data_IF_730995367994
#
_entry.id   IF_730995367994
#
_cell.length_a   1.000
_cell.length_b   1.000
_cell.length_c   1.000
_cell.angle_alpha   90.00
_cell.angle_beta   90.00
_cell.angle_gamma   90.00
#
_symmetry.space_group_name_H-M   'P 1'
#
loop_
_entity.id
_entity.type
_entity.pdbx_description
1 polymer ?
#
# COMPACT_ATOMS: atom_id res chain seq x y z
N UNK A 1 17.56 -43.24 -34.63
CA UNK A 1 16.33 -44.05 -33.67
C UNK A 1 16.21 -43.57 -32.07
N UNK A 2 15.74 -42.49 -31.74
CA UNK A 2 15.27 -42.26 -30.35
C UNK A 2 13.75 -41.96 -30.19
N UNK A 3 13.09 -42.89 -29.53
CA UNK A 3 11.82 -43.04 -28.92
C UNK A 3 11.43 -41.37 -27.80
N UNK A 4 10.90 -40.75 -28.24
CA UNK A 4 10.31 -39.47 -27.20
C UNK A 4 9.27 -40.06 -26.24
N UNK A 5 9.28 -40.33 -25.50
CA UNK A 5 8.14 -40.95 -24.42
C UNK A 5 7.70 -39.75 -24.03
N UNK A 6 6.44 -39.50 -24.17
CA UNK A 6 5.44 -38.81 -23.33
C UNK A 6 4.37 -39.07 -21.85
N UNK A 7 4.76 -38.54 -21.16
CA UNK A 7 4.09 -39.12 -19.69
C UNK A 7 2.53 -38.24 -19.53
N UNK A 8 2.10 -39.23 -20.22
CA UNK A 8 0.42 -39.30 -19.75
C UNK A 8 -0.10 -39.16 -18.52
N UNK A 9 -0.48 -38.05 -18.07
CA UNK A 9 -0.86 -37.33 -16.61
C UNK A 9 -2.56 -38.05 -16.81
N UNK A 10 -3.34 -39.38 -16.16
CA UNK A 10 -4.30 -40.24 -16.38
C UNK A 10 -5.08 -39.30 -14.67
N UNK A 11 -5.84 -38.02 -14.88
CA UNK A 11 -6.69 -37.93 -13.90
C UNK A 11 -7.67 -39.10 -13.41
N UNK A 12 -7.18 -39.42 -12.13
CA UNK A 12 -8.04 -39.95 -10.94
C UNK A 12 -9.18 -39.43 -11.09
N UNK A 13 -10.67 -39.36 -11.37
CA UNK A 13 -11.59 -38.99 -10.71
C UNK A 13 -12.03 -40.16 -10.13
N UNK A 14 -11.71 -40.15 -8.44
CA UNK A 14 -12.60 -40.87 -7.21
C UNK A 14 -13.79 -40.50 -7.03
N UNK A 15 -14.88 -40.62 -8.08
CA UNK A 15 -16.07 -40.90 -7.12
C UNK A 15 -16.14 -41.65 -5.97
N UNK A 16 -16.15 -41.15 -4.96
CA UNK A 16 -16.62 -42.00 -3.53
C UNK A 16 -17.92 -40.96 -3.21
N UNK A 17 -18.60 -42.97 -3.89
CA UNK A 17 -19.93 -42.62 -3.14
C UNK A 17 -19.84 -43.27 -1.81
N UNK A 18 -20.09 -42.08 -0.74
CA UNK A 18 -20.19 -42.01 0.85
C UNK A 18 -21.64 -42.13 0.49
N UNK A 19 -22.30 -43.19 1.00
CA UNK A 19 -23.75 -43.33 1.54
C UNK A 19 -23.45 -42.85 3.05
N UNK A 20 -24.45 -41.62 2.87
CA UNK A 20 -24.85 -41.00 4.11
C UNK A 20 -25.77 -42.08 5.25
N UNK A 21 -25.33 -42.62 6.13
CA UNK A 21 -26.03 -42.84 7.10
C UNK A 21 -26.11 -41.83 7.94
N UNK A 22 -27.70 -41.08 7.62
CA UNK A 22 -28.59 -40.17 8.48
C UNK A 22 -28.42 -40.69 10.00
N UNK A 23 -27.57 -40.56 10.96
CA UNK A 23 -27.75 -40.87 11.99
C UNK A 23 -28.29 -39.27 12.74
N UNK A 24 -29.73 -39.20 12.52
CA UNK A 24 -30.66 -38.19 13.52
C UNK A 24 -29.84 -38.63 14.94
N UNK A 25 -29.24 -37.59 15.09
CA UNK A 25 -28.79 -37.28 16.28
C UNK A 25 -29.90 -35.87 16.78
N UNK A 26 -30.94 -36.11 17.15
CA UNK A 26 -32.29 -35.42 17.88
C UNK A 26 -31.29 -34.89 18.87
N UNK A 27 -30.61 -33.69 18.35
CA UNK A 27 -29.87 -32.98 19.95
C UNK A 27 -30.93 -32.50 19.98
N UNK A 28 -31.66 -32.63 21.35
CA UNK A 28 -32.95 -31.69 22.01
C UNK A 28 -32.58 -30.48 22.19
N UNK A 29 -33.26 -29.50 21.33
CA UNK A 29 -32.87 -28.25 22.03
C UNK A 29 -32.94 -27.64 23.35
N UNK A 30 -31.40 -27.44 23.92
CA UNK A 30 -31.30 -27.04 25.32
C UNK A 30 -32.00 -25.74 25.16
N UNK A 31 -33.19 -25.64 25.52
CA UNK A 31 -34.07 -24.59 25.77
C UNK A 31 -32.80 -23.70 26.51
N UNK A 32 -32.73 -22.28 26.31
CA UNK A 32 -32.22 -21.28 26.74
C UNK A 32 -33.11 -20.65 27.94
N UNK A 33 -32.33 -20.19 28.91
CA UNK A 33 -33.00 -20.24 30.00
C UNK A 33 -32.77 -18.56 30.14
N UNK A 34 -34.24 -18.01 30.29
CA UNK A 34 -34.24 -16.71 30.13
C UNK A 34 -33.67 -15.25 31.32
N UNK A 35 -33.66 -16.21 32.17
CA UNK A 35 -32.59 -15.79 33.35
C UNK A 35 -31.52 -15.45 33.58
N UNK A 36 -30.68 -16.15 32.01
CA UNK A 36 -29.41 -15.39 32.26
C UNK A 36 -29.39 -14.54 30.95
N UNK A 37 -28.59 -13.21 31.32
CA UNK A 37 -28.70 -12.59 30.15
C UNK A 37 -28.39 -12.15 28.81
N UNK A 38 -29.03 -11.64 28.15
CA UNK A 38 -28.12 -12.03 26.55
C UNK A 38 -26.35 -11.01 26.55
N UNK A 39 -25.80 -11.37 25.67
CA UNK A 39 -24.71 -10.71 25.04
C UNK A 39 -25.42 -9.64 23.88
N UNK A 40 -24.54 -8.20 24.27
CA UNK A 40 -24.70 -7.17 23.77
C UNK A 40 -23.37 -6.83 23.32
N UNK A 41 -23.45 -5.77 22.16
CA UNK A 41 -22.39 -4.69 21.98
C UNK A 41 -21.03 -5.24 21.32
N UNK A 42 -21.18 -6.29 20.61
CA UNK A 42 -19.77 -7.05 20.61
C UNK A 42 -19.41 -6.31 19.35
N UNK A 43 -18.24 -6.08 19.32
CA UNK A 43 -17.13 -5.04 18.69
C UNK A 43 -15.86 -5.83 18.36
N UNK A 44 -14.69 -5.58 17.16
CA UNK A 44 -13.81 -5.93 17.38
C UNK A 44 -13.09 -4.74 17.79
N UNK A 45 -12.07 -5.05 18.43
CA UNK A 45 -11.26 -3.94 19.23
C UNK A 45 -9.56 -3.66 18.20
N UNK A 46 -9.13 -4.91 17.91
CA UNK A 46 -8.07 -5.04 17.17
C UNK A 46 -7.61 -6.37 16.41
N UNK A 47 -6.66 -6.01 15.76
CA UNK A 47 -6.43 -7.30 15.03
C UNK A 47 -4.83 -7.18 14.17
N UNK A 48 -4.13 -8.43 14.43
CA UNK A 48 -2.94 -8.56 14.12
C UNK A 48 -3.21 -9.71 12.35
N UNK A 49 -2.01 -10.35 12.15
CA UNK A 49 -2.20 -11.03 10.80
C UNK A 49 -2.40 -12.72 11.52
N UNK A 50 -2.25 -13.12 12.48
CA UNK A 50 -2.88 -14.10 13.60
C UNK A 50 -3.82 -13.98 14.28
N UNK A 51 -4.21 -13.06 14.37
CA UNK A 51 -5.44 -12.74 15.97
C UNK A 51 -6.55 -11.78 15.80
N UNK A 52 -7.53 -11.81 16.49
CA UNK A 52 -8.74 -10.80 16.75
C UNK A 52 -9.02 -10.05 17.95
N UNK A 53 -8.89 -9.29 18.27
CA UNK A 53 -9.30 -8.34 19.59
C UNK A 53 -10.84 -8.52 19.53
N UNK A 54 -11.81 -8.97 20.54
CA UNK A 54 -13.20 -8.68 20.48
C UNK A 54 -13.65 -8.33 22.00
N UNK A 55 -14.69 -7.27 21.91
CA UNK A 55 -15.02 -7.54 23.18
C UNK A 55 -16.54 -7.37 23.33
N UNK A 56 -17.40 -7.11 23.90
CA UNK A 56 -18.74 -7.51 24.42
C UNK A 56 -19.77 -6.89 26.13
N UNK A 57 -20.98 -6.79 26.32
CA UNK A 57 -21.60 -6.69 27.25
C UNK A 57 -21.98 -7.55 27.55
N UNK A 58 -22.44 -7.85 28.88
CA UNK A 58 -23.16 -8.98 29.40
C UNK A 58 -23.39 -8.34 30.76
N UNK A 59 -24.69 -7.67 30.96
CA UNK A 59 -25.56 -7.43 32.73
C UNK A 59 -25.79 -8.52 33.33
N UNK A 60 -25.27 -8.58 34.39
CA UNK A 60 -25.41 -9.76 35.47
C UNK A 60 -24.27 -9.82 36.48
N UNK A 61 -24.13 -10.57 37.49
CA UNK A 61 -23.45 -11.57 38.21
C UNK A 61 -23.05 -12.87 38.18
N UNK A 62 -22.15 -13.42 38.27
CA UNK A 62 -21.87 -14.83 38.24
C UNK A 62 -21.61 -15.18 36.91
N UNK A 63 -21.43 -14.65 35.86
CA UNK A 63 -21.36 -15.05 34.32
C UNK A 63 -20.29 -15.58 33.68
N UNK A 64 -20.29 -16.46 33.39
CA UNK A 64 -18.95 -17.10 32.64
C UNK A 64 -19.49 -16.79 31.06
N UNK A 65 -18.36 -16.95 29.74
CA UNK A 65 -18.48 -17.42 28.23
C UNK A 65 -18.16 -18.03 27.90
N UNK A 66 -19.04 -19.25 26.84
CA UNK A 66 -18.46 -19.90 26.05
C UNK A 66 -18.47 -19.05 24.63
N UNK A 67 -16.68 -19.49 24.16
CA UNK A 67 -16.96 -18.65 22.73
C UNK A 67 -16.74 -20.17 21.88
N UNK A 68 -17.10 -19.17 20.61
CA UNK A 68 -17.07 -20.24 19.83
C UNK A 68 -16.58 -19.71 18.10
N UNK A 69 -16.17 -20.21 17.40
CA UNK A 69 -15.53 -19.24 16.21
C UNK A 69 -15.83 -20.17 15.17
N UNK A 70 -15.98 -19.82 13.53
CA UNK A 70 -15.73 -20.35 12.39
C UNK A 70 -15.62 -19.65 11.28
N UNK A 71 -14.97 -19.69 10.40
CA UNK A 71 -14.84 -19.34 9.03
C UNK A 71 -16.16 -19.34 7.74
N UNK A 72 -17.70 -19.83 8.54
CA UNK A 72 -18.62 -19.64 7.93
C UNK A 72 -19.38 -19.59 9.00
N UNK A 73 -20.17 -18.37 8.74
CA UNK A 73 -21.62 -17.79 9.40
C UNK A 73 -22.16 -18.40 9.79
N UNK A 74 -22.93 -19.76 9.36
CA UNK A 74 -23.78 -20.89 9.57
C UNK A 74 -22.96 -22.52 10.09
N UNK A 75 -22.44 -22.47 9.96
CA UNK A 75 -22.12 -24.16 10.50
C UNK A 75 -20.29 -23.95 11.13
N UNK A 76 -20.26 -25.34 11.25
CA UNK A 76 -18.56 -25.15 11.47
C UNK A 76 -18.11 -24.43 12.34
N UNK A 77 -18.80 -24.46 13.08
CA UNK A 77 -18.12 -24.06 15.02
C UNK A 77 -17.52 -24.65 15.51
N UNK A 78 -16.57 -24.21 16.18
CA UNK A 78 -15.80 -24.90 16.70
C UNK A 78 -15.56 -23.92 18.68
N UNK A 79 -15.38 -24.75 19.47
CA UNK A 79 -15.26 -23.74 20.79
C UNK A 79 -13.73 -23.25 20.78
N UNK A 80 -13.33 -22.47 21.07
CA UNK A 80 -12.37 -21.48 21.84
C UNK A 80 -12.11 -21.72 23.02
N UNK A 81 -13.12 -21.22 23.84
CA UNK A 81 -12.78 -21.13 25.28
C UNK A 81 -14.50 -21.24 25.78
N UNK A 82 -14.53 -21.91 26.57
CA UNK A 82 -15.72 -22.29 27.63
C UNK A 82 -15.64 -21.69 29.39
N UNK A 83 -14.65 -20.87 29.51
CA UNK A 83 -14.84 -20.57 31.03
C UNK A 83 -13.90 -19.04 31.06
N UNK A 84 -14.36 -17.64 30.01
CA UNK A 84 -14.39 -16.70 30.19
C UNK A 84 -15.22 -15.76 31.81
N UNK A 85 -14.46 -15.31 32.34
CA UNK A 85 -15.00 -14.78 33.71
C UNK A 85 -15.51 -13.56 33.20
N UNK A 86 -17.06 -13.11 33.60
CA UNK A 86 -17.51 -11.52 33.11
C UNK A 86 -16.63 -10.38 33.46
N UNK A 87 -15.51 -10.34 34.66
CA UNK A 87 -14.85 -9.41 34.55
C UNK A 87 -14.27 -9.45 33.76
N UNK A 88 -13.88 -10.17 32.76
CA UNK A 88 -13.15 -9.53 31.05
C UNK A 88 -13.49 -9.02 30.64
N UNK A 89 -14.88 -9.57 29.93
CA UNK A 89 -16.25 -9.13 28.63
C UNK A 89 -15.25 -8.64 27.66
N UNK A 90 -13.93 -9.55 27.69
CA UNK A 90 -13.20 -9.31 25.90
C UNK A 90 -11.82 -10.27 26.30
N UNK A 91 -11.57 -10.74 24.83
CA UNK A 91 -11.11 -11.82 24.78
C UNK A 91 -10.16 -11.47 23.16
N UNK A 92 -9.12 -12.36 23.12
CA UNK A 92 -8.13 -12.30 21.91
C UNK A 92 -8.35 -13.21 21.28
N UNK A 93 -8.73 -13.58 20.30
CA UNK A 93 -8.93 -14.76 19.22
C UNK A 93 -7.20 -15.06 19.06
N UNK A 94 -6.60 -16.05 19.24
CA UNK A 94 -4.98 -16.09 18.24
C UNK A 94 -5.14 -17.56 17.41
N UNK A 95 -3.95 -18.12 16.61
CA UNK A 95 -3.59 -19.23 15.96
C UNK A 95 -4.68 -18.55 14.72
N UNK A 96 -5.06 -17.71 14.13
CA UNK A 96 -5.55 -17.68 12.96
C UNK A 96 -5.16 -17.52 12.08
N UNK A 97 -5.75 -17.39 11.00
CA UNK A 97 -4.92 -17.33 9.46
C UNK A 97 -4.82 -15.50 9.04
N UNK A 98 -4.16 -15.38 8.27
CA UNK A 98 -3.87 -14.13 8.15
C UNK A 98 -4.95 -13.37 6.81
N UNK A 99 -5.37 -12.15 6.57
CA UNK A 99 -6.60 -12.27 5.50
C UNK A 99 -7.97 -12.55 5.55
N UNK A 100 -8.34 -13.28 6.59
CA UNK A 100 -9.21 -14.15 7.01
C UNK A 100 -10.39 -13.29 7.35
N UNK A 101 -11.59 -13.44 7.47
CA UNK A 101 -12.70 -13.58 7.57
C UNK A 101 -13.35 -14.95 9.05
N UNK A 102 -13.73 -14.54 10.02
CA UNK A 102 -14.19 -15.28 11.50
C UNK A 102 -15.62 -14.74 11.86
N UNK A 103 -16.36 -16.01 12.62
CA UNK A 103 -17.79 -15.36 13.39
C UNK A 103 -17.66 -16.20 14.21
N UNK A 104 -17.76 -15.28 15.47
CA UNK A 104 -17.45 -15.42 16.22
C UNK A 104 -19.20 -15.51 17.27
N UNK A 105 -19.43 -16.09 18.09
CA UNK A 105 -20.97 -16.53 18.69
C UNK A 105 -20.08 -16.50 20.40
N UNK A 106 -21.16 -15.76 21.17
CA UNK A 106 -20.96 -15.89 22.78
C UNK A 106 -21.66 -16.35 23.36
N UNK A 107 -21.79 -17.54 23.82
CA UNK A 107 -23.10 -18.02 24.71
C UNK A 107 -22.74 -17.94 26.60
N UNK A 108 -23.74 -17.20 26.83
CA UNK A 108 -23.28 -16.68 28.70
C UNK A 108 -23.51 -17.88 29.37
N UNK A 109 -22.82 -18.12 30.53
CA UNK A 109 -23.45 -19.07 31.20
C UNK A 109 -23.21 -18.63 32.55
N UNK A 110 -24.38 -19.32 33.47
CA UNK A 110 -24.45 -18.94 35.10
C UNK A 110 -24.40 -20.55 35.90
N UNK A 111 -23.54 -20.38 36.90
CA UNK A 111 -23.10 -21.65 37.84
C UNK A 111 -24.35 -21.83 38.60
N UNK A 112 -25.37 -22.06 38.82
CA UNK A 112 -26.32 -22.02 40.38
C UNK A 112 -25.67 -23.18 40.83
N UNK A 113 -25.68 -23.11 42.17
CA UNK A 113 -25.32 -24.11 43.44
C UNK A 113 -26.61 -24.43 43.88
N UNK A 114 -26.45 -25.86 43.64
CA UNK A 114 -27.84 -26.83 44.32
C UNK A 114 -27.50 -27.34 45.31
N UNK A 115 -26.30 -27.53 46.25
CA UNK A 115 -26.43 -27.79 47.33
C UNK A 115 -24.68 -28.18 48.11
N UNK A 116 -24.52 -28.41 48.98
CA UNK A 116 -22.87 -29.08 49.19
C UNK A 116 -22.53 -29.07 48.07
N UNK A 117 -21.64 -27.76 47.44
CA UNK A 117 -20.66 -28.43 46.12
C UNK A 117 -21.12 -28.55 44.87
N UNK A 118 -22.04 -28.90 44.75
CA UNK A 118 -22.87 -29.31 43.35
C UNK A 118 -23.51 -28.09 42.52
N UNK A 119 -22.84 -27.96 41.44
CA UNK A 119 -23.10 -27.01 40.85
C UNK A 119 -24.51 -27.47 39.43
N UNK A 120 -24.96 -26.79 38.97
CA UNK A 120 -25.48 -27.20 37.94
C UNK A 120 -25.41 -25.59 36.83
N UNK A 121 -25.18 -26.21 35.37
CA UNK A 121 -25.13 -25.15 34.21
C UNK A 121 -26.21 -24.63 33.67
N UNK A 122 -26.33 -23.10 33.78
CA UNK A 122 -27.49 -22.58 33.53
C UNK A 122 -26.82 -22.34 32.13
N UNK A 123 -27.45 -22.34 31.02
CA UNK A 123 -26.91 -21.85 29.54
C UNK A 123 -27.79 -20.95 28.65
N UNK A 124 -27.20 -19.52 29.08
CA UNK A 124 -28.18 -18.59 28.18
C UNK A 124 -28.02 -18.50 26.93
N UNK A 125 -29.03 -17.58 25.84
CA UNK A 125 -29.05 -17.57 24.52
C UNK A 125 -27.60 -17.27 24.05
N UNK A 126 -27.39 -18.26 22.51
CA UNK A 126 -26.33 -17.46 22.20
C UNK A 126 -26.16 -16.82 21.37
N UNK A 127 -25.90 -15.27 21.08
CA UNK A 127 -24.93 -14.62 20.31
C UNK A 127 -25.60 -14.54 18.70
N UNK A 128 -26.08 -13.90 18.06
CA UNK A 128 -26.05 -13.68 16.19
C UNK A 128 -24.43 -13.84 16.38
N UNK A 129 -24.22 -14.46 15.54
CA UNK A 129 -22.59 -14.33 14.63
C UNK A 129 -22.16 -13.25 14.39
N UNK A 130 -20.77 -12.22 15.27
CA UNK A 130 -20.47 -11.71 15.00
C UNK A 130 -19.37 -11.59 14.00
N UNK A 131 -19.00 -11.20 13.13
CA UNK A 131 -18.05 -10.85 11.59
C UNK A 131 -16.65 -10.18 12.57
N UNK A 132 -15.57 -11.08 12.71
CA UNK A 132 -14.46 -10.73 12.81
C UNK A 132 -13.38 -10.68 12.13
N UNK A 133 -12.32 -10.03 11.52
CA UNK A 133 -11.43 -10.10 10.06
C UNK A 133 -10.07 -10.08 11.34
N UNK A 134 -8.78 -10.49 10.24
CA UNK A 134 -7.61 -10.79 10.63
C UNK A 134 -6.79 -9.66 9.35
N UNK A 135 -5.74 -9.09 9.66
CA UNK A 135 -4.73 -8.52 9.28
C UNK A 135 -4.30 -9.08 7.63
N UNK A 136 -4.20 -8.89 6.53
CA UNK A 136 -2.83 -9.52 5.34
C UNK A 136 -1.90 -9.51 5.81
N UNK A 137 -1.39 -10.64 5.59
CA UNK A 137 0.12 -11.02 6.26
C UNK A 137 1.13 -10.11 5.21
N UNK A 138 0.19 -10.26 3.43
CA UNK A 138 1.68 -10.12 2.83
C UNK A 138 2.07 -8.01 3.02
N UNK A 139 2.69 -7.42 2.74
CA UNK A 139 2.80 -5.93 1.79
C UNK A 139 2.84 -6.09 0.83
N UNK A 140 1.85 -4.62 0.58
CA UNK A 140 1.54 -5.23 -1.38
C UNK A 140 3.11 -4.97 -2.28
N UNK A 141 3.32 -6.15 -3.03
CA UNK A 141 4.35 -6.40 -3.86
C UNK A 141 4.34 -5.31 -4.86
N UNK A 142 5.07 -5.17 -5.52
CA UNK A 142 5.81 -4.19 -6.32
C UNK A 142 5.03 -2.72 -6.61
N UNK A 143 5.22 -2.21 -5.71
CA UNK A 143 5.29 -0.72 -5.44
C UNK A 143 6.34 0.12 -6.23
N UNK A 144 5.41 0.29 -7.13
CA UNK A 144 6.02 1.44 -8.71
C UNK A 144 5.72 2.50 -8.52
N UNK A 145 6.41 3.46 -9.20
CA UNK A 145 6.26 4.52 -9.68
C UNK A 145 5.72 4.48 -11.20
N UNK A 146 4.93 4.96 -11.64
CA UNK A 146 3.98 5.41 -12.73
C UNK A 146 4.50 6.14 -13.63
N UNK A 147 4.12 7.45 -13.42
CA UNK A 147 4.28 8.46 -13.60
C UNK A 147 4.48 10.11 -12.12
N UNK A 148 4.90 11.36 -13.06
CA UNK A 148 4.79 12.12 -11.53
C UNK A 148 4.65 13.97 -12.94
N UNK A 149 3.79 14.44 -12.19
CA UNK A 149 3.87 15.93 -12.65
C UNK A 149 4.55 16.58 -11.76
N UNK A 150 4.20 18.34 -11.45
CA UNK A 150 5.06 19.19 -11.02
C UNK A 150 5.07 18.58 -9.73
N UNK A 151 3.69 18.62 -9.04
CA UNK A 151 2.74 18.64 -8.35
C UNK A 151 1.80 17.22 -7.73
N UNK A 152 2.67 16.07 -8.41
CA UNK A 152 1.77 15.23 -8.47
C UNK A 152 3.02 13.64 -8.50
N UNK A 153 2.20 12.32 -8.11
CA UNK A 153 3.01 11.34 -8.34
C UNK A 153 1.77 10.45 -8.00
N UNK A 154 1.94 9.30 -9.17
CA UNK A 154 1.07 8.52 -9.98
C UNK A 154 2.03 6.78 -9.42
N UNK A 155 1.55 5.88 -8.58
CA UNK A 155 1.97 5.03 -8.33
C UNK A 155 0.77 3.50 -8.09
N UNK A 156 1.33 2.78 -8.16
CA UNK A 156 0.58 1.20 -8.27
C UNK A 156 1.71 -0.09 -7.77
N UNK A 157 0.28 -0.86 -7.37
CA UNK A 157 1.33 -1.90 -6.33
C UNK A 157 0.38 -3.59 -6.89
N UNK A 158 0.87 -4.55 -6.59
CA UNK A 158 -0.32 -5.60 -7.12
C UNK A 158 -0.54 -5.72 -5.57
N UNK A 159 -2.18 -6.49 -5.82
CA UNK A 159 -2.86 -6.78 -5.14
C UNK A 159 -2.87 -7.72 -4.04
N UNK A 160 -3.36 -7.03 -2.85
CA UNK A 160 -3.08 -8.44 -1.39
C UNK A 160 -4.18 -9.46 -1.28
N UNK A 161 -4.10 -10.68 -1.80
CA UNK A 161 -5.25 -11.70 -0.94
C UNK A 161 -6.03 -11.02 0.15
N UNK A 162 -6.98 -11.38 0.28
CA UNK A 162 -7.79 -10.99 1.69
C UNK A 162 -8.15 -9.80 2.05
N UNK A 163 -6.95 -8.78 1.19
CA UNK A 163 -7.38 -6.97 1.69
C UNK A 163 -8.29 -6.20 0.69
N UNK A 164 -9.54 -5.43 1.17
CA UNK A 164 -10.46 -5.21 0.93
C UNK A 164 -9.81 -3.48 0.52
N UNK A 165 -9.20 -2.92 1.59
CA UNK A 165 -8.62 -1.55 1.28
C UNK A 165 -7.09 -1.52 1.39
N UNK A 166 -6.57 -0.40 0.87
CA UNK A 166 -5.22 0.34 1.31
C UNK A 166 -4.53 1.40 1.76
N UNK A 167 -4.18 1.48 2.69
CA UNK A 167 -3.55 2.86 3.32
C UNK A 167 -2.39 3.44 2.33
N UNK A 168 -2.13 4.30 2.20
CA UNK A 168 -1.00 5.24 1.20
C UNK A 168 -0.46 6.05 2.77
N UNK A 169 0.88 5.95 3.24
CA UNK A 169 1.44 7.21 3.74
C UNK A 169 2.16 8.00 3.04
N UNK A 170 2.81 9.12 2.62
CA UNK A 170 3.86 9.55 2.06
C UNK A 170 4.25 10.65 2.77
N UNK A 171 5.33 10.94 2.90
CA UNK A 171 5.88 12.30 2.90
C UNK A 171 7.24 13.03 1.91
N UNK A 172 7.02 14.12 2.73
CA UNK A 172 8.51 14.73 1.96
C UNK A 172 10.11 14.37 2.21
N UNK A 173 10.66 14.22 1.52
CA UNK A 173 11.71 13.16 2.08
C UNK A 173 12.62 14.17 2.97
N UNK A 174 13.32 14.24 3.85
CA UNK A 174 14.09 14.98 4.63
C UNK A 174 12.81 15.82 6.11
N UNK A 175 11.50 15.50 5.91
CA UNK A 175 10.68 16.12 6.57
C UNK A 175 9.70 14.77 7.33
N UNK A 176 9.81 15.33 8.69
CA UNK A 176 8.62 14.39 9.13
C UNK A 176 6.80 14.54 9.15
N UNK A 177 6.44 15.42 8.07
CA UNK A 177 5.27 15.92 8.44
C UNK A 177 4.87 14.46 7.10
N UNK A 178 3.56 13.46 7.35
CA UNK A 178 3.40 12.08 6.65
C UNK A 178 1.56 12.95 6.82
N UNK A 179 1.57 12.48 5.24
CA UNK A 179 0.03 12.64 4.81
C UNK A 179 -0.19 11.11 4.53
N UNK A 180 -1.58 10.49 5.09
CA UNK A 180 -2.14 9.30 4.60
C UNK A 180 -3.65 9.66 3.73
N UNK A 181 -3.37 8.54 3.20
CA UNK A 181 -4.74 8.24 1.99
C UNK A 181 -4.94 6.60 2.04
N UNK A 182 -6.82 6.36 2.10
CA UNK A 182 -6.85 5.23 1.49
C UNK A 182 -7.63 4.77 0.79
N UNK A 183 -7.44 3.83 -0.07
CA UNK A 183 -8.29 3.61 -1.55
C UNK A 183 -8.90 1.95 -1.32
N UNK A 184 -9.48 1.98 -2.45
CA UNK A 184 -10.15 0.51 -2.82
C UNK A 184 -9.16 -0.37 -3.67
N UNK A 185 -8.67 0.49 -4.56
CA UNK A 185 -7.87 0.40 -5.93
C UNK A 185 -6.38 -0.04 -5.49
N UNK A 186 -5.85 -0.99 -6.56
CA UNK A 186 -4.25 -0.72 -6.16
C UNK A 186 -3.33 0.42 -7.16
N UNK A 187 -4.17 1.56 -7.19
CA UNK A 187 -2.92 2.61 -7.79
C UNK A 187 -3.62 4.23 -6.98
N UNK A 188 -2.95 4.73 -6.96
CA UNK A 188 -3.39 6.19 -6.37
C UNK A 188 -2.54 7.28 -6.72
N UNK A 189 -3.01 8.37 -7.12
CA UNK A 189 -2.12 9.66 -7.08
C UNK A 189 -2.52 10.68 -6.80
N UNK A 190 -1.36 10.96 -5.63
CA UNK A 190 -1.05 12.09 -4.57
C UNK A 190 -0.80 13.24 -5.47
N UNK A 191 -1.47 14.16 -5.18
CA UNK A 191 -1.63 15.46 -5.74
C UNK A 191 -1.33 16.78 -4.61
N UNK A 192 -0.96 17.75 -5.10
CA UNK A 192 -0.59 19.01 -4.13
C UNK A 192 0.67 19.04 -3.63
N UNK A 193 1.50 18.22 -4.21
CA UNK A 193 3.20 17.98 -3.60
C UNK A 193 3.66 18.95 -3.92
N UNK A 194 4.66 19.30 -3.19
CA UNK A 194 5.66 20.59 -3.03
C UNK A 194 6.47 20.63 -4.64
N UNK A 195 6.93 21.27 -5.34
CA UNK A 195 7.40 21.61 -6.64
C UNK A 195 9.20 21.36 -6.09
N UNK A 196 9.76 20.57 -6.88
CA UNK A 196 11.15 20.22 -7.38
C UNK A 196 11.69 19.31 -5.91
N UNK A 197 10.56 18.69 -5.15
CA UNK A 197 10.94 17.83 -4.10
C UNK A 197 10.74 16.20 -4.45
N UNK A 198 11.40 14.81 -3.49
CA UNK A 198 10.97 14.08 -3.73
C UNK A 198 10.43 13.68 -2.34
N UNK A 199 9.72 12.08 -2.50
CA UNK A 199 9.27 11.97 -1.27
C UNK A 199 9.26 10.28 -1.14
N UNK A 200 8.97 9.91 0.26
CA UNK A 200 8.99 8.62 0.70
C UNK A 200 7.74 8.28 0.72
N UNK A 201 7.09 7.22 0.09
CA UNK A 201 5.50 6.33 0.21
C UNK A 201 5.67 5.16 0.25
N UNK A 202 4.65 4.43 1.63
CA UNK A 202 4.28 3.44 2.20
C UNK A 202 3.07 3.41 1.81
N UNK A 203 2.84 1.91 1.57
CA UNK A 203 1.89 1.15 1.35
C UNK A 203 1.13 0.30 2.36
N UNK A 204 0.43 -0.16 2.60
CA UNK A 204 -0.11 -1.16 3.51
C UNK A 204 -1.18 -1.64 2.99
N UNK A 205 -1.87 -2.97 3.18
CA UNK A 205 -3.33 -3.78 3.19
C UNK A 205 -3.82 -3.64 3.93
N UNK A 206 -5.26 -3.65 3.92
CA UNK A 206 -5.82 -3.32 4.92
C UNK A 206 -7.60 -4.32 4.87
N UNK A 207 -7.81 -5.49 5.84
CA UNK A 207 -9.10 -5.59 5.91
C UNK A 207 -10.36 -4.93 7.08
N UNK A 208 -11.45 -4.38 6.74
CA UNK A 208 -12.38 -3.46 7.03
C UNK A 208 -13.53 -4.20 8.76
N UNK A 209 -13.06 -4.00 9.60
CA UNK A 209 -14.35 -4.39 10.54
C UNK A 209 -15.67 -4.03 10.17
N UNK A 210 -16.60 -4.81 10.70
CA UNK A 210 -17.98 -4.83 10.34
C UNK A 210 -18.67 -3.52 10.55
N UNK A 211 -18.09 -3.20 11.43
CA UNK A 211 -18.54 -1.45 11.87
C UNK A 211 -18.45 -0.67 10.93
N UNK A 212 -17.21 -1.14 10.12
CA UNK A 212 -16.80 -0.01 9.85
C UNK A 212 -15.63 1.10 10.33
N UNK A 213 -15.66 0.95 11.88
CA UNK A 213 -14.94 1.83 12.50
C UNK A 213 -13.56 1.74 12.58
N UNK A 214 -12.91 0.65 12.63
CA UNK A 214 -11.24 0.05 12.20
C UNK A 214 -10.92 -0.63 11.03
N UNK A 215 -9.79 -0.96 11.19
CA UNK A 215 -9.16 -1.60 10.14
C UNK A 215 -8.01 -2.68 10.54
N UNK A 216 -8.03 -3.84 10.02
CA UNK A 216 -7.10 -4.79 10.42
C UNK A 216 -5.90 -4.45 9.19
N UNK A 217 -4.70 -3.98 9.51
CA UNK A 217 -3.37 -3.49 8.82
C UNK A 217 -2.74 -4.39 8.54
N UNK A 218 -2.31 -4.83 8.02
CA UNK A 218 -0.56 -5.66 7.50
C UNK A 218 0.60 -4.70 7.29
N UNK A 219 1.48 -5.14 6.87
CA UNK A 219 2.36 -4.38 6.53
C UNK A 219 2.99 -3.40 5.70
N UNK A 220 3.70 -2.61 5.87
CA UNK A 220 4.06 -1.46 4.79
C UNK A 220 5.21 -2.47 3.40
N UNK A 221 4.90 -1.80 2.72
CA UNK A 221 5.94 -1.67 1.36
C UNK A 221 6.49 0.11 1.46
N UNK A 222 7.58 0.69 1.22
CA UNK A 222 7.96 1.93 1.36
C UNK A 222 8.76 1.88 0.28
N UNK A 223 8.76 2.97 -0.64
CA UNK A 223 9.45 3.67 -1.77
C UNK A 223 9.98 4.67 -1.76
N UNK A 224 11.44 4.30 -1.27
CA UNK A 224 11.92 5.92 -1.24
C UNK A 224 12.47 6.73 -1.91
N UNK A 225 12.23 8.01 -2.24
CA UNK A 225 13.04 9.10 -3.31
C UNK A 225 12.33 9.25 -4.45
N UNK A 226 11.27 9.17 -4.56
CA UNK A 226 9.89 9.07 -5.29
C UNK A 226 9.86 10.18 -6.22
N UNK A 227 10.64 11.15 -7.19
CA UNK A 227 10.75 12.20 -7.47
C UNK A 227 9.65 12.97 -8.26
N UNK A 228 8.83 13.99 -7.39
CA UNK A 228 8.35 15.21 -8.65
C UNK A 228 8.71 15.26 -10.01
N UNK A 229 7.95 15.39 -11.03
CA UNK A 229 8.72 16.38 -12.24
C UNK A 229 8.80 17.30 -12.21
N UNK A 230 10.49 17.83 -12.55
CA UNK A 230 10.97 19.00 -12.12
C UNK A 230 10.47 19.95 -12.60
N UNK A 231 10.38 21.50 -12.29
CA UNK A 231 9.77 22.62 -12.62
C UNK A 231 10.44 22.86 -13.93
N UNK A 232 10.36 24.18 -14.77
CA UNK A 232 11.51 24.78 -15.86
C UNK A 232 13.00 25.35 -14.78
N UNK A 233 14.11 24.79 -15.25
CA UNK A 233 15.24 25.31 -15.00
C UNK A 233 15.52 27.06 -15.16
N UNK A 234 15.83 27.57 -14.39
CA UNK A 234 16.02 28.80 -13.88
C UNK A 234 17.77 29.06 -13.77
N UNK A 235 18.18 30.72 -14.13
CA UNK A 235 19.28 31.58 -14.03
C UNK A 235 20.30 31.25 -15.17
N UNK A 236 20.04 30.38 -16.48
CA UNK A 236 20.59 30.09 -17.39
C UNK A 236 21.34 31.20 -18.11
N UNK A 237 22.74 30.95 -18.34
CA UNK A 237 23.66 31.77 -19.07
C UNK A 237 24.09 30.78 -19.68
N UNK A 238 24.20 31.65 -21.09
CA UNK A 238 25.55 31.28 -22.19
C UNK A 238 26.73 31.73 -22.04
N UNK A 239 27.55 31.52 -22.32
CA UNK A 239 28.99 32.57 -22.46
C UNK A 239 29.65 31.46 -23.83
N UNK A 240 31.11 31.99 -24.01
CA UNK A 240 31.99 31.25 -25.35
C UNK A 240 31.57 31.88 -26.56
N UNK A 241 30.65 32.85 -26.62
CA UNK A 241 30.03 33.39 -28.30
C UNK A 241 30.53 33.60 -28.92
N UNK A 242 31.54 33.69 -29.41
CA UNK A 242 32.18 34.22 -30.54
C UNK A 242 32.59 33.61 -31.56
N UNK A 243 32.60 34.50 -32.81
CA UNK A 243 32.93 33.27 -34.31
C UNK A 243 33.74 32.60 -34.15
N UNK A 244 34.79 32.47 -33.58
CA UNK A 244 36.52 31.68 -33.32
C UNK A 244 36.21 30.70 -32.57
N UNK A 245 35.07 30.17 -31.59
CA UNK A 245 35.24 29.50 -30.38
C UNK A 245 34.58 27.88 -30.80
N UNK A 246 35.28 27.06 -30.44
CA UNK A 246 34.55 25.64 -30.66
C UNK A 246 34.30 25.12 -29.76
N UNK A 247 33.48 26.11 -28.77
CA UNK A 247 32.51 25.55 -27.30
C UNK A 247 31.88 26.83 -26.89
N UNK A 248 30.38 26.28 -26.94
CA UNK A 248 29.76 27.18 -25.77
C UNK A 248 29.97 26.83 -24.20
N UNK A 249 29.72 27.25 -23.28
CA UNK A 249 29.90 27.24 -22.20
C UNK A 249 28.42 27.19 -21.30
N UNK A 250 27.64 26.91 -20.75
CA UNK A 250 26.54 26.75 -20.47
C UNK A 250 25.77 26.76 -18.58
N UNK A 251 25.64 27.79 -18.17
CA UNK A 251 25.16 27.43 -16.14
C UNK A 251 23.73 28.04 -16.28
N UNK A 252 23.29 27.02 -15.30
CA UNK A 252 21.93 26.93 -14.73
C UNK A 252 21.83 26.53 -13.25
N UNK A 253 20.93 27.20 -12.87
CA UNK A 253 20.42 26.99 -10.90
C UNK A 253 19.87 25.47 -10.45
N UNK A 254 20.74 25.01 -10.08
CA UNK A 254 20.61 23.64 -9.39
C UNK A 254 19.02 23.56 -8.80
N UNK A 255 18.17 22.37 -8.75
CA UNK A 255 17.12 21.96 -8.76
C UNK A 255 16.90 20.83 -7.85
N UNK A 256 16.67 20.82 -6.57
CA UNK A 256 16.75 20.02 -5.30
C UNK A 256 16.66 18.71 -6.02
N UNK A 257 15.72 18.37 -6.56
CA UNK A 257 15.35 17.28 -7.13
C UNK A 257 15.53 16.40 -8.08
N UNK A 258 17.02 17.22 -8.99
CA UNK A 258 17.62 16.71 -10.07
C UNK A 258 18.76 15.76 -9.63
N UNK A 259 19.05 14.69 -10.62
CA UNK A 259 20.08 14.23 -10.50
C UNK A 259 20.83 14.68 -11.59
N UNK A 260 20.29 15.16 -12.58
CA UNK A 260 20.94 15.77 -13.81
C UNK A 260 20.45 16.67 -14.83
N UNK A 261 21.47 16.68 -16.31
CA UNK A 261 20.47 17.99 -16.95
C UNK A 261 21.02 17.98 -18.51
N UNK A 262 19.68 17.87 -18.98
CA UNK A 262 19.33 17.79 -20.81
C UNK A 262 19.99 19.16 -20.88
N UNK A 263 20.35 19.61 -22.15
CA UNK A 263 20.98 20.83 -22.88
C UNK A 263 20.71 20.52 -24.31
N UNK A 264 19.90 21.19 -24.74
CA UNK A 264 19.88 21.38 -26.51
C UNK A 264 19.99 22.59 -26.85
N UNK A 265 21.14 22.44 -27.88
CA UNK A 265 21.54 23.53 -28.58
C UNK A 265 20.74 23.69 -30.30
N UNK A 266 20.30 24.41 -30.32
CA UNK A 266 19.81 24.81 -31.69
C UNK A 266 20.01 26.03 -32.15
N UNK A 267 20.47 26.08 -33.83
CA UNK A 267 20.91 27.14 -34.69
C UNK A 267 19.55 27.69 -35.32
N UNK A 268 19.53 29.15 -35.67
CA UNK A 268 18.98 29.44 -36.67
C UNK A 268 19.49 29.80 -37.95
N UNK A 269 19.28 29.81 -39.41
CA UNK A 269 19.67 30.70 -40.49
C UNK A 269 19.65 31.91 -40.76
N UNK A 270 20.13 33.06 -41.24
CA UNK A 270 19.47 34.14 -40.93
C UNK A 270 18.48 34.11 -42.57
N UNK A 271 17.08 34.50 -42.24
CA UNK A 271 16.47 34.30 -43.07
C UNK A 271 15.66 33.12 -43.59
N UNK A 272 15.83 32.03 -42.67
CA UNK A 272 15.35 30.89 -42.72
C UNK A 272 14.36 30.34 -40.93
N UNK A 273 13.00 30.02 -41.52
CA UNK A 273 11.87 29.93 -40.04
C UNK A 273 12.40 28.74 -39.48
N UNK A 274 13.08 27.79 -40.62
CA UNK A 274 13.77 26.75 -39.61
C UNK A 274 14.65 26.51 -38.49
N UNK A 275 14.40 25.64 -37.89
CA UNK A 275 15.10 26.06 -36.50
C UNK A 275 16.03 24.34 -36.52
N UNK A 276 17.12 24.20 -36.43
CA UNK A 276 17.66 22.73 -36.60
C UNK A 276 18.72 22.48 -35.36
N UNK A 277 18.40 21.69 -34.72
CA UNK A 277 19.04 21.13 -33.55
C UNK A 277 20.59 19.99 -33.84
N UNK A 278 21.07 21.30 -33.19
CA UNK A 278 23.17 21.41 -33.56
C UNK A 278 23.20 19.79 -32.30
N UNK A 279 23.37 20.09 -31.33
CA UNK A 279 23.67 19.47 -30.47
C UNK A 279 22.67 18.91 -29.29
N UNK A 280 23.00 17.64 -28.40
CA UNK A 280 22.22 17.44 -27.23
C UNK A 280 22.76 17.03 -26.14
N UNK A 281 22.78 17.41 -25.08
CA UNK A 281 24.48 16.43 -24.17
C UNK A 281 23.59 16.45 -22.97
N UNK A 282 24.05 15.51 -22.46
CA UNK A 282 22.98 15.24 -20.81
C UNK A 282 24.33 14.92 -19.66
N UNK A 283 24.43 15.97 -18.40
CA UNK A 283 25.15 16.17 -17.84
C UNK A 283 24.61 15.78 -16.18
N UNK A 284 25.51 14.61 -15.77
CA UNK A 284 25.20 14.22 -14.54
C UNK A 284 25.23 14.80 -13.47
N UNK A 285 24.46 15.27 -12.28
CA UNK A 285 25.09 15.87 -11.68
C UNK A 285 25.13 15.30 -10.28
N UNK A 286 25.75 14.99 -9.85
CA UNK A 286 26.28 14.48 -8.30
C UNK A 286 26.51 15.33 -6.83
N UNK A 287 26.64 16.65 -7.30
CA UNK A 287 26.47 17.22 -6.29
C UNK A 287 26.58 18.88 -6.80
N UNK A 288 25.42 19.76 -6.60
CA UNK A 288 25.94 21.28 -7.01
C UNK A 288 26.66 22.17 -6.19
N UNK A 289 27.02 21.55 -5.73
CA UNK A 289 28.51 22.53 -4.78
C UNK A 289 27.85 23.51 -3.92
N UNK A 290 28.11 24.15 -3.09
CA UNK A 290 28.15 25.58 -2.53
C UNK A 290 27.49 26.69 -3.40
N UNK A 291 27.70 26.64 -4.68
CA UNK A 291 26.99 27.96 -5.62
C UNK A 291 25.93 27.87 -6.21
N UNK A 292 25.37 26.26 -5.74
CA UNK A 292 24.09 26.09 -6.26
C UNK A 292 23.86 26.46 -7.64
N UNK A 293 24.99 25.71 -8.21
CA UNK A 293 25.02 26.42 -10.06
C UNK A 293 25.58 25.57 -10.65
N UNK A 294 24.86 24.50 -11.90
CA UNK A 294 25.74 23.88 -12.83
C UNK A 294 26.02 24.08 -14.00
N UNK A 295 26.98 23.35 -14.31
CA UNK A 295 28.10 24.01 -15.60
C UNK A 295 27.87 22.70 -17.17
N UNK A 296 27.79 23.24 -18.01
CA UNK A 296 28.16 22.37 -18.87
C UNK A 296 28.95 23.15 -20.14
N UNK A 297 29.35 22.28 -21.10
CA UNK A 297 30.31 22.47 -21.73
C UNK A 297 29.97 22.11 -22.93
N UNK A 298 29.67 22.68 -24.47
CA UNK A 298 29.28 21.84 -25.34
C UNK A 298 30.70 22.04 -26.75
N UNK A 299 31.54 21.02 -26.87
CA UNK A 299 32.18 21.65 -28.48
C UNK A 299 31.61 21.34 -29.53
N UNK A 300 31.55 22.19 -30.75
CA UNK A 300 30.51 22.86 -31.55
C UNK A 300 31.96 22.50 -32.47
N UNK A 301 31.63 21.58 -33.63
CA UNK A 301 32.61 21.83 -35.24
C UNK A 301 31.73 22.59 -35.88
N UNK A 302 31.99 23.46 -36.44
CA UNK A 302 31.82 24.40 -37.50
C UNK A 302 31.06 25.26 -37.01
N UNK A 303 30.92 26.19 -36.05
CA UNK A 303 30.06 27.87 -35.79
C UNK A 303 30.21 28.75 -36.86
N UNK A 304 31.14 28.55 -37.83
CA UNK A 304 31.98 29.52 -39.26
C UNK A 304 30.94 30.56 -39.80
N UNK A 305 29.04 29.74 -39.82
CA UNK A 305 28.68 30.53 -40.80
C UNK A 305 27.00 30.56 -40.02
N UNK A 306 27.12 30.53 -38.67
CA UNK A 306 25.44 30.59 -38.25
C UNK A 306 25.20 31.74 -37.56
N UNK A 307 24.17 32.51 -38.00
CA UNK A 307 23.87 33.71 -37.18
C UNK A 307 23.43 34.26 -35.84
N UNK A 308 22.90 33.16 -35.07
CA UNK A 308 22.34 33.06 -33.49
C UNK A 308 22.44 31.73 -33.20
N UNK A 309 22.50 31.50 -31.85
CA UNK A 309 22.34 29.84 -30.97
C UNK A 309 21.27 30.09 -30.08
N UNK A 310 20.45 29.67 -29.95
CA UNK A 310 19.56 29.33 -28.66
C UNK A 310 19.70 27.69 -28.41
N UNK A 311 19.59 28.01 -26.63
CA UNK A 311 19.53 27.06 -25.53
C UNK A 311 18.76 27.22 -24.94
N UNK A 312 18.13 25.47 -24.53
CA UNK A 312 17.20 25.10 -23.57
C UNK A 312 17.64 24.11 -22.72
N UNK A 313 17.19 24.24 -21.65
CA UNK A 313 17.83 23.25 -20.45
C UNK A 313 16.20 22.60 -20.01
N UNK A 314 16.76 21.74 -19.72
CA UNK A 314 15.54 20.69 -18.72
C UNK A 314 16.36 19.65 -17.69
N UNK A 315 15.86 19.58 -16.23
CA UNK A 315 16.39 18.87 -15.15
C UNK A 315 15.84 17.49 -15.57
N UNK A 316 16.75 16.31 -15.00
CA UNK A 316 15.58 14.84 -14.72
C UNK A 316 16.25 14.82 -13.60
N UNK A 317 15.14 13.41 -12.89
CA UNK A 317 15.55 12.98 -11.75
C UNK A 317 15.22 11.42 -12.27
N UNK A 318 15.85 10.82 -11.63
CA UNK A 318 15.74 9.08 -11.48
C UNK A 318 14.76 8.73 -11.08
N UNK A 319 14.38 7.87 -11.28
CA UNK A 319 12.96 6.90 -10.20
C UNK A 319 14.06 5.58 -9.93
N UNK A 320 13.19 4.81 -9.20
CA UNK A 320 13.83 3.20 -8.65
C UNK A 320 15.12 2.21 -9.68
N UNK A 321 14.25 2.72 -10.82
CA UNK A 321 14.61 2.15 -11.89
C UNK A 321 15.93 2.27 -12.71
N UNK A 322 16.57 3.52 -12.25
CA UNK A 322 17.12 4.35 -12.97
C UNK A 322 17.15 4.95 -14.46
N UNK A 323 15.72 4.81 -14.52
CA UNK A 323 14.90 5.97 -15.84
C UNK A 323 14.99 7.15 -15.53
N UNK A 324 15.03 7.78 -16.24
CA UNK A 324 14.91 9.16 -16.47
C UNK A 324 13.67 9.74 -16.44
N UNK A 325 12.92 10.53 -15.55
CA UNK A 325 11.73 11.51 -15.42
C UNK A 325 12.57 12.74 -16.12
N UNK A 326 11.96 13.04 -17.15
CA UNK A 326 12.50 14.51 -17.51
C UNK A 326 11.17 15.74 -16.76
N UNK A 327 12.24 16.61 -16.62
CA UNK A 327 11.34 18.07 -16.26
C UNK A 327 10.75 18.98 -17.34
N UNK A 328 10.46 20.11 -17.09
CA UNK A 328 9.54 20.98 -18.09
C UNK A 328 10.81 21.92 -18.46
N UNK A 329 10.67 21.60 -19.77
CA UNK A 329 11.98 22.50 -20.76
C UNK A 329 11.91 24.14 -20.17
N UNK A 330 13.06 24.59 -19.73
CA UNK A 330 13.50 26.34 -20.05
C UNK A 330 12.40 26.81 -20.85
N UNK A 331 12.51 28.25 -20.87
CA UNK A 331 12.33 29.21 -22.17
C UNK A 331 13.54 29.07 -23.06
N UNK A 332 13.69 29.13 -24.27
CA UNK A 332 15.01 29.71 -24.62
C UNK A 332 15.88 30.88 -24.23
N UNK A 333 17.24 30.79 -24.41
CA UNK A 333 18.07 31.77 -24.27
C UNK A 333 18.96 31.57 -25.55
#
# INVERSE_FOLDING_TARGET
MKKSSKSVWSRFVMTFAAAFLLMFVTTVPVKADSSVPLVKGMKQTDASTNSAGISWSCPGNGIRFKIEYSEQISTGYEDYTNNIPQSSASLTLTKLEPGKVYYVRITPIRYKLEGLGKYTTITGTTSQPFRVVTAPDSAPASLTHVKSSTDTIKVKWSAVPGADVYQVVYSQSGTANEFTKETTGTSVTLKKLSKDARYTIKVRAGKKYTDGTGRAWGNYHTKYDVPVKSTKVEGIKVSGYYQNLSKISITNKAKACADGYQYQLYTAYKGQDKETKVKSITVNQNNPGSSNQVSASMKISALKNHNFYKVRVRAYSLNSKNEKIYGVWSSWK
#
